data_IF_806940134510
#
_entry.id   IF_806940134510
#
_cell.length_a   1.000
_cell.length_b   1.000
_cell.length_c   1.000
_cell.angle_alpha   90.00
_cell.angle_beta   90.00
_cell.angle_gamma   90.00
#
_symmetry.space_group_name_H-M   'P 1'
#
loop_
_entity.id
_entity.type
_entity.pdbx_description
1 polymer ?
#
# COMPACT_ATOMS: atom_id res chain seq x y z
N UNK A 1 -14.41 11.58 6.74
CA UNK A 1 -12.92 11.93 6.15
C UNK A 1 -12.64 11.11 4.82
N UNK A 2 -12.08 12.04 4.11
CA UNK A 2 -11.73 11.17 2.70
C UNK A 2 -10.46 10.61 2.40
N UNK A 3 -10.23 9.27 1.98
CA UNK A 3 -9.00 9.11 1.63
C UNK A 3 -8.11 9.97 1.31
N UNK A 4 -8.10 10.80 0.26
CA UNK A 4 -7.06 11.43 0.12
C UNK A 4 -6.71 12.87 0.87
N UNK A 5 -7.78 13.39 2.21
CA UNK A 5 -6.88 14.19 2.97
C UNK A 5 -6.63 13.14 4.43
N UNK A 6 -6.96 12.45 4.18
CA UNK A 6 -6.07 11.44 5.59
C UNK A 6 -4.74 11.17 4.43
N UNK A 7 -4.97 10.31 3.86
CA UNK A 7 -3.24 10.23 3.28
C UNK A 7 -2.65 11.10 3.07
N UNK A 8 -2.95 12.31 2.57
CA UNK A 8 -2.09 13.80 2.37
C UNK A 8 -1.48 14.30 4.05
N UNK A 9 -2.93 13.93 4.87
CA UNK A 9 -2.07 14.52 6.08
C UNK A 9 -0.69 13.49 6.52
N UNK A 10 -0.91 12.41 6.74
CA UNK A 10 -0.50 11.44 7.17
C UNK A 10 1.07 11.82 6.54
N UNK A 11 0.89 11.81 5.25
CA UNK A 11 2.38 11.53 4.44
C UNK A 11 2.82 13.21 5.06
N UNK A 12 2.25 14.27 5.39
CA UNK A 12 2.94 15.77 5.58
C UNK A 12 3.15 15.42 6.80
N UNK A 13 2.61 14.71 8.18
CA UNK A 13 3.34 14.32 9.49
C UNK A 13 4.42 13.60 9.42
N UNK A 14 5.02 12.83 8.53
CA UNK A 14 5.82 12.02 8.06
C UNK A 14 7.06 12.53 7.41
N UNK A 15 6.94 14.00 7.16
CA UNK A 15 7.89 14.99 6.99
C UNK A 15 8.13 14.88 5.04
N UNK A 16 7.42 14.51 4.82
CA UNK A 16 6.97 14.48 2.65
C UNK A 16 6.66 15.93 2.18
N UNK A 17 7.37 16.68 1.12
CA UNK A 17 6.97 17.81 1.19
C UNK A 17 5.37 18.10 0.59
N UNK A 18 4.70 18.62 0.34
CA UNK A 18 3.67 19.13 -0.29
C UNK A 18 3.61 18.26 -1.76
N UNK A 19 4.62 19.02 -2.12
CA UNK A 19 4.21 18.19 -3.70
C UNK A 19 4.69 16.89 -3.78
N UNK A 20 5.63 16.36 -2.82
CA UNK A 20 5.61 14.69 -2.72
C UNK A 20 4.40 14.49 -2.29
N UNK A 21 3.50 14.55 -1.59
CA UNK A 21 2.71 14.16 -0.89
C UNK A 21 1.40 13.77 -2.08
N UNK A 22 1.38 15.35 -3.04
CA UNK A 22 0.35 14.97 -3.95
C UNK A 22 1.08 14.31 -5.42
N UNK A 23 2.12 14.23 -5.21
CA UNK A 23 2.44 13.25 -6.31
C UNK A 23 2.53 11.75 -6.07
N UNK A 24 2.60 11.14 -4.63
CA UNK A 24 2.28 9.86 -3.99
C UNK A 24 0.03 9.61 -4.24
N UNK A 25 -0.12 10.72 -4.02
CA UNK A 25 -1.55 10.60 -4.19
C UNK A 25 -2.08 10.76 -5.65
N UNK A 26 -1.41 11.07 -6.41
CA UNK A 26 -1.88 10.92 -7.77
C UNK A 26 -1.16 9.80 -8.65
N UNK A 27 -0.39 8.89 -8.04
CA UNK A 27 -0.08 7.34 -8.15
C UNK A 27 -0.51 6.77 -7.65
N UNK A 28 -1.03 6.63 -6.25
CA UNK A 28 -2.13 5.72 -5.95
C UNK A 28 -3.71 5.75 -6.45
N UNK A 29 -3.85 7.04 -6.60
CA UNK A 29 -5.06 7.45 -7.42
C UNK A 29 -5.45 6.83 -8.66
N UNK A 30 -3.89 6.67 -9.40
CA UNK A 30 -4.22 5.38 -10.71
C UNK A 30 -3.72 4.05 -10.62
N UNK A 31 -3.22 3.64 -9.37
CA UNK A 31 -3.13 2.33 -9.02
C UNK A 31 -4.42 2.01 -8.53
N UNK A 32 -4.56 2.50 -7.44
CA UNK A 32 -6.45 1.75 -6.74
C UNK A 32 -7.28 2.68 -6.49
N UNK A 33 -7.31 4.17 -7.28
CA UNK A 33 -8.53 4.89 -6.87
C UNK A 33 -8.65 5.22 -5.46
N UNK A 34 -7.32 5.38 -5.06
CA UNK A 34 -7.35 5.44 -3.47
C UNK A 34 -8.51 4.51 -2.70
N UNK A 35 -8.19 3.32 -2.99
CA UNK A 35 -8.88 2.30 -1.92
C UNK A 35 -8.24 1.02 -1.46
N UNK A 36 -8.51 1.40 -0.47
CA UNK A 36 -7.26 0.29 0.07
C UNK A 36 -7.43 -1.42 0.19
N UNK A 37 -8.58 -1.70 0.25
CA UNK A 37 -9.34 -3.06 -0.35
C UNK A 37 -9.18 -3.47 -1.94
N UNK A 38 -8.44 -2.33 -2.67
CA UNK A 38 -8.34 -2.73 -4.49
C UNK A 38 -7.57 -3.98 -4.36
N UNK A 39 -8.30 -4.78 -5.10
CA UNK A 39 -7.52 -5.95 -5.69
C UNK A 39 -7.44 -5.78 -7.27
N UNK A 40 -6.35 -6.06 -7.69
CA UNK A 40 -5.90 -5.87 -9.90
C UNK A 40 -7.32 -6.53 -10.38
N UNK A 41 -7.46 -5.54 -11.19
CA UNK A 41 -8.47 -6.07 -11.72
C UNK A 41 -9.71 -6.07 -11.73
N UNK A 42 -10.25 -5.39 -10.52
CA UNK A 42 -11.58 -5.21 -9.49
C UNK A 42 -12.11 -4.71 -10.02
N UNK A 43 -13.49 -4.33 -11.26
CA UNK A 43 -14.16 -3.29 -11.76
C UNK A 43 -15.74 -3.69 -11.55
N UNK A 44 -15.75 -4.54 -10.28
CA UNK A 44 -17.13 -5.18 -10.30
C UNK A 44 -17.36 -3.39 -9.32
N UNK A 45 -19.58 -3.51 -9.32
CA UNK A 45 -19.82 -2.70 -8.33
C UNK A 45 -19.46 -2.79 -7.05
N UNK A 46 -19.45 -1.90 -6.54
CA UNK A 46 -18.78 -2.20 -4.77
C UNK A 46 -17.65 -2.57 -4.48
N UNK A 47 -16.94 -2.97 -5.76
CA UNK A 47 -15.84 -3.90 -5.04
C UNK A 47 -15.50 -4.97 -4.78
N UNK A 48 -17.20 -5.96 -5.10
CA UNK A 48 -17.09 -6.85 -4.01
C UNK A 48 -15.98 -7.75 -4.06
N UNK A 49 -15.10 -8.53 -5.26
CA UNK A 49 -13.85 -9.06 -5.17
C UNK A 49 -13.31 -9.12 -4.15
N UNK A 50 -12.86 -7.34 -4.42
CA UNK A 50 -11.59 -7.01 -3.38
C UNK A 50 -11.86 -7.02 -1.85
N UNK A 51 -13.60 -6.86 -1.61
CA UNK A 51 -13.91 -6.82 -0.19
C UNK A 51 -14.05 -8.66 0.00
N UNK A 52 -14.29 -9.11 -1.11
CA UNK A 52 -14.31 -10.66 -0.43
C UNK A 52 -12.38 -11.64 -0.32
N UNK A 53 -11.68 -11.16 -1.62
CA UNK A 53 -10.37 -11.09 -1.01
C UNK A 53 -9.72 -10.66 0.13
N UNK A 54 -9.90 -9.53 0.47
CA UNK A 54 -9.61 -8.83 1.74
C UNK A 54 -10.30 -9.75 3.13
N UNK A 55 -11.53 -10.30 3.24
CA UNK A 55 -11.80 -11.23 3.82
C UNK A 55 -11.60 -12.18 3.88
N UNK A 56 -11.18 -12.73 3.08
CA UNK A 56 -10.64 -14.22 2.93
C UNK A 56 -8.92 -14.56 3.23
N UNK A 57 -8.19 -13.28 3.09
CA UNK A 57 -6.78 -13.21 3.78
C UNK A 57 -7.03 -12.79 5.34
N UNK A 58 -8.17 -12.04 5.72
CA UNK A 58 -8.19 -11.83 7.10
C UNK A 58 -8.32 -12.99 7.59
N UNK A 59 -9.27 -13.65 7.22
CA UNK A 59 -9.92 -14.97 7.75
C UNK A 59 -8.93 -16.15 7.81
N UNK A 60 -7.80 -16.04 7.40
CA UNK A 60 -6.63 -17.17 7.09
C UNK A 60 -7.36 -18.30 5.72
N UNK A 61 -8.44 -17.61 5.20
CA UNK A 61 -8.05 -19.02 4.22
C UNK A 61 -7.88 -18.36 2.74
N UNK A 62 -7.09 -17.20 2.36
CA UNK A 62 -5.99 -17.12 1.87
C UNK A 62 -5.00 -17.12 2.79
N UNK A 63 -3.90 -17.96 2.59
CA UNK A 63 -2.75 -17.74 4.05
C UNK A 63 -1.89 -17.07 3.23
N UNK A 64 -0.60 -16.95 4.29
CA UNK A 64 0.28 -15.69 4.24
C UNK A 64 0.93 -16.05 2.91
N UNK A 65 1.72 -17.10 2.66
CA UNK A 65 2.23 -17.89 1.14
C UNK A 65 1.75 -17.43 0.10
N UNK A 66 0.40 -18.01 0.31
CA UNK A 66 -0.60 -17.99 -0.98
C UNK A 66 -0.90 -15.95 -1.49
N UNK A 67 -1.40 -15.35 -0.24
CA UNK A 67 -1.15 -13.84 -0.25
C UNK A 67 -0.06 -13.29 -1.41
N UNK A 68 1.12 -13.63 -0.82
CA UNK A 68 2.69 -13.09 -1.19
C UNK A 68 3.20 -13.97 -2.14
N UNK A 69 2.76 -15.07 -3.15
CA UNK A 69 2.82 -15.32 -4.05
C UNK A 69 1.76 -15.68 -4.92
N UNK A 70 0.56 -15.22 -4.76
CA UNK A 70 -0.54 -14.94 -6.30
C UNK A 70 -0.29 -13.54 -7.50
N UNK A 71 0.41 -13.01 -7.26
CA UNK A 71 1.01 -12.00 -8.33
C UNK A 71 -0.81 -11.20 -8.53
N UNK A 72 -1.50 -11.17 -7.41
CA UNK A 72 -2.23 -10.05 -7.61
C UNK A 72 -2.35 -8.45 -6.84
N UNK A 73 -2.01 -7.54 -7.39
CA UNK A 73 -1.81 -6.10 -7.13
C UNK A 73 -2.72 -5.84 -6.08
N UNK A 74 -2.54 -5.51 -4.71
CA UNK A 74 -3.43 -4.94 -3.70
C UNK A 74 -3.60 -4.29 -3.15
N UNK A 75 -4.30 -3.21 -2.62
CA UNK A 75 -4.45 -2.47 -1.55
C UNK A 75 -3.87 -0.61 -2.74
N UNK A 76 -3.43 0.31 -1.96
CA UNK A 76 -3.37 1.72 -2.28
C UNK A 76 -2.17 1.90 -3.26
N UNK A 77 -1.30 1.13 -3.08
CA UNK A 77 0.18 1.14 -3.74
C UNK A 77 0.20 -0.25 -4.84
N UNK A 78 -1.23 -0.83 -4.69
CA UNK A 78 -1.20 -2.61 -5.90
C UNK A 78 0.11 -3.14 -4.99
N UNK A 79 0.45 -3.22 -4.16
CA UNK A 79 1.62 -4.27 -3.67
C UNK A 79 1.23 -5.88 -4.54
N UNK A 80 2.36 -5.81 -5.28
CA UNK A 80 2.38 -7.37 -5.83
C UNK A 80 3.49 -8.16 -5.86
N UNK A 81 4.62 -7.56 -5.83
CA UNK A 81 6.59 -8.33 -6.11
C UNK A 81 6.56 -9.25 -5.01
N UNK A 82 6.94 -10.81 -5.54
CA UNK A 82 7.40 -11.48 -4.48
C UNK A 82 8.73 -12.08 -5.30
N UNK A 83 9.65 -12.38 -4.70
CA UNK A 83 10.78 -13.42 -5.48
C UNK A 83 10.92 -14.53 -5.18
N UNK A 84 10.52 -15.77 -5.90
CA UNK A 84 10.06 -16.89 -5.33
C UNK A 84 11.50 -17.48 -5.64
N UNK A 85 12.54 -16.86 -6.06
CA UNK A 85 14.11 -17.70 -5.71
C UNK A 85 14.63 -17.29 -4.01
N UNK A 86 13.90 -16.33 -3.49
CA UNK A 86 14.35 -15.77 -2.20
C UNK A 86 13.37 -15.95 -0.95
N UNK A 87 12.29 -16.13 -1.29
CA UNK A 87 11.23 -15.99 -0.41
C UNK A 87 10.98 -14.40 -0.16
N UNK A 88 11.30 -13.97 -0.63
CA UNK A 88 11.35 -12.12 0.02
C UNK A 88 10.02 -11.43 -1.31
N UNK A 89 9.74 -10.40 -1.06
CA UNK A 89 8.69 -9.79 -2.00
C UNK A 89 8.00 -8.61 -0.91
N UNK A 90 7.35 -7.65 -1.73
CA UNK A 90 6.72 -6.25 -1.04
C UNK A 90 5.32 -6.21 -0.53
N UNK A 91 4.71 -7.55 -1.39
CA UNK A 91 3.61 -8.41 -0.58
C UNK A 91 3.45 -8.81 0.18
N UNK A 92 4.86 -9.97 0.82
CA UNK A 92 4.98 -10.61 1.77
C UNK A 92 5.28 -9.21 2.99
N UNK A 93 5.96 -8.77 2.56
CA UNK A 93 6.32 -7.73 3.36
C UNK A 93 5.50 -6.92 3.87
N UNK A 94 4.01 -6.66 3.48
CA UNK A 94 2.99 -5.85 3.73
C UNK A 94 1.84 -7.05 4.37
N UNK A 95 2.13 -8.07 4.34
CA UNK A 95 0.98 -9.02 4.99
C UNK A 95 1.79 -9.25 6.48
N UNK A 96 3.52 -9.22 6.49
CA UNK A 96 3.57 -9.02 7.85
C UNK A 96 3.35 -7.91 8.73
N UNK A 97 3.71 -7.06 8.16
CA UNK A 97 3.32 -5.57 8.60
C UNK A 97 1.96 -5.24 9.29
N UNK A 98 1.51 -5.65 8.27
CA UNK A 98 -0.64 -5.75 8.48
C UNK A 98 -0.77 -6.58 10.02
N UNK A 99 -0.20 -7.61 9.99
CA UNK A 99 -0.05 -8.72 11.42
C UNK A 99 0.47 -8.29 12.40
N UNK A 100 1.49 -7.24 12.43
CA UNK A 100 2.09 -6.24 13.54
C UNK A 100 1.09 -6.00 14.13
N UNK A 101 0.40 -4.84 13.27
CA UNK A 101 -0.51 -2.96 13.17
C UNK A 101 -1.37 -3.51 13.99
N UNK A 102 -2.18 -4.38 14.11
CA UNK A 102 -3.26 -4.38 15.25
C UNK A 102 -4.42 -4.39 14.64
N UNK A 103 -4.14 -4.09 12.92
CA UNK A 103 -5.48 -3.10 12.28
C UNK A 103 -5.91 -3.90 11.11
N UNK A 104 -7.10 -3.27 10.54
CA UNK A 104 -7.49 -4.37 9.55
C UNK A 104 -6.51 -4.09 7.98
N UNK A 105 -6.44 -5.38 7.36
CA UNK A 105 -5.72 -5.30 6.30
C UNK A 105 -6.13 -4.16 5.66
N UNK A 106 -7.38 -3.43 4.87
CA UNK A 106 -7.83 -2.56 4.27
C UNK A 106 -7.55 -1.32 5.11
N UNK A 107 -7.03 -1.17 6.33
CA UNK A 107 -6.68 0.42 7.05
C UNK A 107 -5.62 1.13 6.38
N UNK A 108 -6.39 2.27 5.55
CA UNK A 108 -5.90 3.36 4.83
C UNK A 108 -4.37 3.62 5.59
N UNK A 109 -4.75 4.05 6.88
CA UNK A 109 -3.68 4.97 7.69
C UNK A 109 -2.12 3.51 8.09
N UNK A 110 -2.89 1.97 8.43
CA UNK A 110 -2.11 1.05 8.12
C UNK A 110 -1.10 1.14 6.94
N UNK A 111 -1.73 1.19 5.74
CA UNK A 111 -1.24 0.93 4.23
C UNK A 111 0.00 2.11 3.83
N UNK A 112 -0.86 3.23 4.44
CA UNK A 112 0.53 4.37 4.39
C UNK A 112 1.81 4.32 5.12
N UNK A 113 1.31 3.97 6.44
CA UNK A 113 2.64 3.83 7.43
C UNK A 113 3.62 2.55 6.70
N UNK A 114 2.94 1.56 5.68
CA UNK A 114 3.77 0.38 5.11
C UNK A 114 4.06 1.14 4.18
N UNK A 115 4.15 2.39 3.56
CA UNK A 115 4.19 2.86 2.30
C UNK A 115 5.65 3.55 2.90
N UNK A 116 5.31 4.20 3.86
CA UNK A 116 6.01 5.05 4.57
C UNK A 116 7.45 4.12 5.05
N UNK A 117 7.57 3.02 5.83
CA UNK A 117 8.47 2.14 6.19
C UNK A 117 9.30 1.53 4.79
N UNK A 118 8.60 1.29 3.86
CA UNK A 118 9.03 0.59 2.55
C UNK A 118 10.39 2.13 2.30
N UNK A 119 9.73 3.34 2.05
CA UNK A 119 10.44 4.50 1.67
C UNK A 119 11.46 4.63 2.55
N UNK A 120 11.38 5.01 3.79
CA UNK A 120 12.75 4.86 4.70
C UNK A 120 13.43 3.95 5.38
N UNK A 121 13.02 2.66 4.82
CA UNK A 121 13.87 1.60 5.02
C UNK A 121 14.64 0.65 4.37
N UNK A 122 14.18 0.41 3.45
CA UNK A 122 14.98 0.06 1.98
C UNK A 122 15.65 0.75 1.15
N UNK A 123 16.57 0.53 1.10
CA UNK A 123 18.17 1.46 0.62
C UNK A 123 17.75 1.95 -0.84
N UNK A 124 17.11 0.60 -1.76
CA UNK A 124 16.78 1.13 -3.31
C UNK A 124 15.69 2.61 -3.23
N UNK A 125 15.14 2.98 -2.20
CA UNK A 125 14.09 4.16 -2.40
C UNK A 125 14.93 5.10 -1.17
N UNK A 126 16.15 5.19 -1.41
CA UNK A 126 17.05 6.77 -0.63
C UNK A 126 16.43 7.54 -0.78
N UNK A 127 16.81 7.46 -2.58
CA UNK A 127 16.54 8.37 -3.33
C UNK A 127 15.53 9.12 -3.61
N UNK A 128 15.16 8.69 -3.79
CA UNK A 128 13.31 8.88 -4.25
C UNK A 128 12.44 9.31 -2.53
N UNK A 129 13.52 8.86 -1.05
CA UNK A 129 12.64 9.51 0.18
C UNK A 129 13.16 10.77 -0.02
N UNK A 130 14.44 10.77 -0.30
CA UNK A 130 14.83 12.26 -0.45
C UNK A 130 14.61 13.45 -1.35
N UNK A 131 13.57 12.91 -2.65
CA UNK A 131 12.98 13.71 -3.44
C UNK A 131 11.68 14.19 -2.87
N UNK A 132 10.88 12.86 -2.76
CA UNK A 132 9.82 13.30 -2.01
C UNK A 132 9.90 14.15 -0.62
N UNK A 133 10.64 14.37 0.47
CA UNK A 133 11.43 15.29 1.24
C UNK A 133 11.12 16.37 1.20
N UNK A 134 11.95 17.05 0.14
CA UNK A 134 12.54 17.90 -0.65
C UNK A 134 12.12 19.01 -1.70
N UNK A 135 11.08 18.06 -2.59
CA UNK A 135 10.64 18.33 -3.80
C UNK A 135 9.36 19.65 -3.36
N UNK A 136 9.52 20.97 -4.11
CA UNK A 136 8.36 21.94 -4.36
C UNK A 136 7.64 22.22 -5.57
N UNK A 137 8.08 21.49 -6.48
CA UNK A 137 7.52 21.34 -7.59
C UNK A 137 6.17 20.71 -7.86
N UNK A 138 5.32 21.38 -8.30
CA UNK A 138 3.95 20.01 -8.65
C UNK A 138 3.31 20.01 -10.24
#
# INVERSE_FOLDING_TARGET
MSNVLLIFNQLRAAGVSRAGALGLLGNWKAESGLEPCRLQNDFSANRIYSHAYTADVTAGRITRTQFARDQKGYGLAQWTYFNFSTGQGRKLELYDFWKKSGKALDDVSMQVAFALHELTTEGQYASLWQILRTTDDI
#
